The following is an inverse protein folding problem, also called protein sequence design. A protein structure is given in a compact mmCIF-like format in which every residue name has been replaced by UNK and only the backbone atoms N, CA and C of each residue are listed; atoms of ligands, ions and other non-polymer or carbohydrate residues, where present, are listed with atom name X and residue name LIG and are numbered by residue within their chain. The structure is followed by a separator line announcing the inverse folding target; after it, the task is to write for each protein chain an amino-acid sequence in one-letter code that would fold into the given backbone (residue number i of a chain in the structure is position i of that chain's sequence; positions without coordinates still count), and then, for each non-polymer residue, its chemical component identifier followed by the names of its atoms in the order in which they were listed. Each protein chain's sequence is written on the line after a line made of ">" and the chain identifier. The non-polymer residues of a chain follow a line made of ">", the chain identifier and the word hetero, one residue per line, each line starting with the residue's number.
data_IF_830875243093
#
_entry.id   IF_830875243093
#
_cell.length_a   1.000
_cell.length_b   1.000
_cell.length_c   1.000
_cell.angle_alpha   90.00
_cell.angle_beta   90.00
_cell.angle_gamma   90.00
#
_symmetry.space_group_name_H-M   'P 1'
#
loop_
_entity.id
_entity.type
_entity.pdbx_description
1 polymer ?
#
# COMPACT_ATOMS: atom_id res chain seq x y z
N UNK A 1 11.99 -3.84 -13.54
CA UNK A 1 10.48 -3.40 -13.01
C UNK A 1 11.03 -3.09 -11.54
N UNK A 2 10.03 -1.90 -11.04
CA UNK A 2 10.75 -1.34 -9.09
C UNK A 2 9.45 -2.39 -8.78
N UNK A 3 9.17 -2.40 -7.82
CA UNK A 3 7.87 -3.40 -6.97
C UNK A 3 6.88 -2.97 -6.78
N UNK A 4 7.22 -1.48 -6.44
CA UNK A 4 6.53 -0.43 -5.88
C UNK A 4 6.54 -0.21 -4.14
N UNK A 5 7.08 -0.98 -3.46
CA UNK A 5 7.09 -1.28 -2.27
C UNK A 5 9.04 -0.33 -1.64
N UNK A 6 8.83 0.67 -0.84
CA UNK A 6 9.71 1.47 0.14
C UNK A 6 9.64 1.21 1.73
N UNK A 7 10.70 1.46 2.27
CA UNK A 7 11.06 0.89 3.17
C UNK A 7 11.65 -0.39 3.81
N UNK A 8 12.39 -0.47 4.98
CA UNK A 8 12.93 -1.51 5.85
C UNK A 8 12.04 -2.49 6.54
N UNK A 9 11.20 -3.74 6.73
CA UNK A 9 10.53 -4.02 7.49
C UNK A 9 10.70 -4.13 8.59
N UNK A 10 9.79 -4.00 9.32
CA UNK A 10 9.91 -3.87 10.64
C UNK A 10 9.42 -4.93 11.77
N UNK A 11 10.21 -5.78 12.10
CA UNK A 11 9.88 -7.02 12.56
C UNK A 11 9.42 -6.96 14.17
N UNK A 12 9.52 -8.39 14.59
CA UNK A 12 9.76 -8.73 16.05
C UNK A 12 11.14 -8.69 16.74
N UNK A 13 11.84 -9.09 15.55
CA UNK A 13 13.78 -8.50 16.53
C UNK A 13 13.62 -7.16 15.84
N UNK A 14 13.46 -6.51 15.54
CA UNK A 14 13.72 -5.14 15.20
C UNK A 14 13.21 -4.15 16.84
N UNK A 15 11.56 -4.42 17.13
CA UNK A 15 11.46 -4.19 18.25
C UNK A 15 11.96 -4.43 19.43
N UNK A 16 12.33 -5.90 19.78
CA UNK A 16 13.31 -6.15 20.73
C UNK A 16 14.31 -5.54 20.55
N UNK A 17 14.62 -5.19 19.64
CA UNK A 17 16.25 -4.17 19.47
C UNK A 17 16.04 -3.01 20.25
N UNK A 18 14.69 -2.35 20.15
CA UNK A 18 14.75 -0.61 20.40
C UNK A 18 14.83 -0.87 22.14
N UNK A 19 14.28 -2.10 22.72
CA UNK A 19 13.68 -1.78 24.34
C UNK A 19 12.61 -1.14 24.65
N UNK A 20 12.10 -0.72 23.87
CA UNK A 20 10.57 0.11 24.28
C UNK A 20 9.68 -1.00 24.62
N UNK A 21 9.47 -2.24 24.46
CA UNK A 21 8.61 -2.85 25.01
C UNK A 21 8.60 -4.22 25.56
N UNK A 22 8.14 -4.38 26.44
CA UNK A 22 7.84 -5.98 27.44
C UNK A 22 8.18 -6.93 26.43
N UNK A 23 8.72 -8.09 27.13
CA UNK A 23 8.59 -9.08 26.51
C UNK A 23 7.71 -9.92 27.42
N UNK A 24 7.36 -11.08 26.43
CA UNK A 24 7.19 -11.43 24.96
C UNK A 24 6.61 -9.96 24.40
N UNK A 25 7.24 -9.72 22.88
CA UNK A 25 6.80 -9.09 21.99
C UNK A 25 5.43 -9.66 21.39
N UNK A 26 4.46 -8.56 20.85
CA UNK A 26 3.21 -9.32 20.09
C UNK A 26 3.48 -8.50 18.60
N UNK A 27 2.23 -9.35 18.40
CA UNK A 27 1.86 -8.54 17.11
C UNK A 27 1.35 -7.11 17.06
N UNK A 28 0.49 -6.61 18.00
CA UNK A 28 0.37 -5.32 18.60
C UNK A 28 1.68 -4.68 18.89
N UNK A 29 2.24 -5.03 18.92
CA UNK A 29 3.25 -4.25 19.49
C UNK A 29 4.19 -3.84 18.50
N UNK A 30 4.52 -4.40 17.63
CA UNK A 30 4.99 -4.94 16.43
C UNK A 30 4.32 -3.61 14.91
N UNK A 31 3.15 -3.87 15.37
CA UNK A 31 2.16 -2.71 14.62
C UNK A 31 1.98 -1.49 15.29
N UNK A 32 2.15 -1.46 16.55
CA UNK A 32 2.32 -0.29 16.64
C UNK A 32 4.08 0.59 17.02
N UNK A 33 4.71 -0.32 16.83
CA UNK A 33 5.94 0.75 16.25
C UNK A 33 5.70 0.99 15.15
N UNK A 34 5.68 -0.14 13.78
CA UNK A 34 5.33 0.51 12.52
C UNK A 34 4.30 1.83 12.89
N UNK A 35 3.52 2.19 13.19
CA UNK A 35 3.02 3.52 13.06
C UNK A 35 3.79 4.33 13.69
N UNK A 36 4.73 4.88 14.84
CA UNK A 36 5.63 5.47 15.03
C UNK A 36 6.28 5.64 13.79
N UNK A 37 6.80 4.41 13.26
CA UNK A 37 7.89 4.71 12.39
C UNK A 37 7.18 4.79 10.84
N UNK A 38 6.04 5.37 10.46
CA UNK A 38 5.44 5.86 9.52
C UNK A 38 6.13 6.59 8.35
N UNK A 39 7.01 7.52 9.02
CA UNK A 39 8.09 8.78 8.22
C UNK A 39 9.18 8.46 8.18
N UNK A 40 9.77 7.27 9.02
CA UNK A 40 10.89 7.08 9.32
C UNK A 40 11.83 6.73 8.18
N UNK A 41 13.27 7.24 8.25
CA UNK A 41 14.05 7.12 7.16
C UNK A 41 13.53 7.84 5.81
N UNK A 42 12.26 8.87 5.98
CA UNK A 42 12.06 8.97 4.33
C UNK A 42 11.47 8.09 3.13
N UNK A 43 11.23 6.89 3.70
CA UNK A 43 10.21 5.69 3.07
C UNK A 43 8.90 6.35 2.11
N UNK A 44 8.24 7.03 3.13
CA UNK A 44 6.87 8.19 2.60
C UNK A 44 7.15 8.64 1.65
N UNK A 45 8.21 9.88 1.64
CA UNK A 45 8.37 10.61 0.64
C UNK A 45 9.12 9.77 -1.08
N UNK A 46 9.81 8.38 -0.51
CA UNK A 46 10.33 8.08 -2.02
C UNK A 46 8.91 6.97 -2.38
N UNK A 47 7.73 6.89 -1.81
CA UNK A 47 6.81 6.24 -1.80
C UNK A 47 5.86 7.07 -3.21
N UNK A 48 5.39 8.51 -2.35
CA UNK A 48 5.00 9.78 -3.21
C UNK A 48 5.69 10.07 -4.42
N UNK A 49 7.19 10.49 -3.93
CA UNK A 49 8.09 10.90 -5.08
C UNK A 49 7.92 9.78 -6.43
N UNK A 50 7.38 8.08 -6.37
CA UNK A 50 7.53 7.28 -7.22
C UNK A 50 6.34 7.38 -7.96
N UNK A 51 5.27 7.10 -6.99
CA UNK A 51 3.80 7.34 -7.50
C UNK A 51 3.80 9.11 -8.51
N UNK A 52 3.94 10.08 -7.80
CA UNK A 52 4.38 11.39 -8.79
C UNK A 52 4.95 11.02 -9.96
N UNK A 53 6.17 10.27 -10.10
CA UNK A 53 7.14 10.03 -10.81
C UNK A 53 6.05 9.25 -11.78
N UNK A 54 5.07 8.32 -11.73
CA UNK A 54 4.42 7.26 -12.29
C UNK A 54 2.89 8.37 -13.09
N UNK A 55 2.56 9.50 -12.23
CA UNK A 55 1.73 10.45 -12.75
C UNK A 55 2.58 11.34 -14.11
N UNK A 56 3.81 12.21 -13.80
CA UNK A 56 4.11 13.03 -14.75
C UNK A 56 4.57 12.13 -16.09
N UNK A 57 5.11 10.89 -16.15
CA UNK A 57 5.25 9.88 -17.28
C UNK A 57 3.89 9.68 -18.04
N UNK A 58 2.59 9.27 -16.94
CA UNK A 58 1.29 9.12 -17.58
C UNK A 58 0.74 10.34 -18.43
N UNK A 59 1.13 11.45 -17.90
CA UNK A 59 0.91 12.91 -18.57
C UNK A 59 -1.10 13.22 -17.75
N UNK A 60 -0.94 14.27 -18.95
CA UNK A 60 -2.45 14.38 -18.79
C UNK A 60 -3.58 13.82 -19.02
N UNK A 61 -4.53 13.52 -17.97
CA UNK A 61 -5.74 12.43 -17.75
C UNK A 61 -6.04 12.72 -15.84
N UNK A 62 -6.97 11.69 -15.98
CA UNK A 62 -7.45 11.45 -14.52
C UNK A 62 -6.51 10.05 -14.23
N UNK A 63 -6.03 10.21 -12.44
CA UNK A 63 -5.01 9.00 -11.94
C UNK A 63 -5.43 9.28 -10.65
N UNK A 64 -5.53 7.83 -9.89
CA UNK A 64 -5.35 7.71 -8.69
C UNK A 64 -4.30 7.36 -8.36
N UNK A 65 -3.34 8.42 -7.62
CA UNK A 65 -1.98 8.11 -6.70
C UNK A 65 -2.33 7.06 -5.68
N UNK A 66 -2.07 5.59 -5.69
CA UNK A 66 -2.53 5.13 -4.37
C UNK A 66 -1.13 4.33 -3.24
N UNK A 67 -1.11 5.05 -2.50
CA UNK A 67 -0.11 4.54 -0.94
C UNK A 67 -1.01 4.04 0.42
N UNK A 68 -0.20 2.70 0.25
CA UNK A 68 -0.70 1.79 1.11
C UNK A 68 1.04 1.41 2.59
N UNK A 69 0.18 2.17 3.45
CA UNK A 69 0.69 2.01 4.60
C UNK A 69 0.78 1.09 5.55
N UNK A 70 1.77 -0.18 5.64
CA UNK A 70 1.48 -1.71 6.17
C UNK A 70 1.92 -1.35 7.68
N UNK A 71 1.12 -1.01 8.78
CA UNK A 71 1.38 -0.72 10.05
C UNK A 71 0.36 -2.18 10.80
N UNK A 72 0.12 -3.11 10.03
CA UNK A 72 -0.91 -4.76 10.84
C UNK A 72 0.11 -5.59 11.96
N UNK A 73 1.32 -5.34 11.89
CA UNK A 73 2.09 -6.56 12.97
C UNK A 73 2.37 -7.87 11.76
N UNK A 74 1.82 -7.58 10.76
CA UNK A 74 2.17 -9.06 9.94
C UNK A 74 2.39 -8.45 8.13
N UNK A 75 2.35 -9.27 7.26
CA UNK A 75 2.54 -9.10 5.94
C UNK A 75 1.31 -8.95 5.31
N UNK A 76 1.32 -7.75 4.21
CA UNK A 76 -0.15 -7.74 3.54
C UNK A 76 0.32 -8.40 2.01
N UNK A 77 -0.03 -9.37 1.95
CA UNK A 77 -0.56 -9.81 0.62
C UNK A 77 -1.17 -9.92 -0.74
N UNK A 78 -0.89 -9.50 -1.95
CA UNK A 78 -2.11 -9.28 -2.54
C UNK A 78 -3.07 -10.54 -3.23
N UNK A 79 -4.00 -10.84 -2.53
CA UNK A 79 -4.94 -11.63 -2.39
C UNK A 79 -5.90 -11.53 -4.15
N UNK A 80 -6.34 -10.17 -4.41
CA UNK A 80 -7.25 -9.71 -5.55
C UNK A 80 -6.91 -8.49 -5.77
N UNK A 81 -7.23 -8.71 -7.27
CA UNK A 81 -7.89 -6.88 -7.43
C UNK A 81 -8.96 -6.64 -8.60
N UNK A 82 -9.80 -5.54 -9.09
CA UNK A 82 -10.55 -5.55 -9.75
C UNK A 82 -10.50 -4.27 -10.37
N UNK A 83 -10.29 -3.95 -11.52
CA UNK A 83 -10.06 -2.73 -12.40
C UNK A 83 -11.02 -2.70 -13.22
N UNK A 84 -12.43 -1.50 -12.29
CA UNK A 84 -14.09 -1.73 -13.08
C UNK A 84 -13.66 -0.47 -14.17
N UNK A 85 -13.23 0.67 -14.34
CA UNK A 85 -12.78 1.63 -14.86
C UNK A 85 -11.12 1.88 -14.63
N UNK A 86 -10.58 2.03 -16.23
CA UNK A 86 -9.17 2.21 -15.98
C UNK A 86 -8.31 0.86 -15.84
N UNK A 87 -7.37 1.16 -15.37
CA UNK A 87 -6.52 0.05 -15.42
C UNK A 87 -4.84 0.60 -13.81
N UNK A 88 -4.03 -0.73 -13.90
CA UNK A 88 -3.28 -0.12 -13.60
C UNK A 88 -1.88 0.24 -14.56
N UNK A 89 -1.16 1.16 -14.03
CA UNK A 89 0.15 2.05 -15.27
C UNK A 89 1.10 1.14 -15.08
N UNK A 90 2.28 1.87 -15.10
CA UNK A 90 3.94 1.14 -15.65
C UNK A 90 4.50 0.14 -15.00
N UNK A 91 3.39 -0.10 -13.55
CA UNK A 91 4.15 -1.04 -12.71
C UNK A 91 2.70 -1.73 -11.77
N UNK A 92 3.17 -2.88 -11.85
CA UNK A 92 2.22 -4.20 -11.08
C UNK A 92 1.39 -3.15 -9.36
N UNK A 93 0.58 -3.92 -9.08
CA UNK A 93 0.04 -4.03 -8.14
C UNK A 93 1.30 -4.46 -6.73
N UNK A 94 1.76 -3.94 -5.78
CA UNK A 94 2.26 -4.43 -4.70
C UNK A 94 1.99 -5.97 -4.64
N UNK A 95 2.88 -7.18 -4.72
CA UNK A 95 2.82 -8.03 -4.25
C UNK A 95 2.30 -8.62 -2.87
N UNK A 96 3.61 -7.62 -2.49
CA UNK A 96 3.49 -7.85 -0.58
C UNK A 96 4.44 -6.91 0.04
N UNK A 97 3.61 -6.52 1.15
CA UNK A 97 4.23 -4.92 1.68
C UNK A 97 4.29 -6.09 3.16
N UNK A 98 5.48 -5.53 3.86
CA UNK A 98 5.88 -6.17 4.79
C UNK A 98 5.51 -4.64 5.77
N UNK A 99 5.28 -5.35 7.32
CA UNK A 99 4.88 -4.35 8.35
C UNK A 99 5.91 -3.29 8.28
N UNK A 100 5.75 -1.89 8.27
CA UNK A 100 6.67 -0.92 8.43
C UNK A 100 6.71 -0.56 6.87
N UNK A 101 6.44 -1.31 5.78
CA UNK A 101 6.33 -0.70 4.71
C UNK A 101 5.20 0.33 3.95
N UNK A 102 5.39 1.08 3.19
CA UNK A 102 4.54 1.38 2.38
C UNK A 102 4.74 0.60 0.48
N UNK A 103 3.37 0.28 0.32
CA UNK A 103 3.15 0.27 -0.97
C UNK A 103 2.62 1.04 -2.07
N UNK A 104 2.93 1.21 -3.32
CA UNK A 104 2.68 2.05 -3.95
C UNK A 104 2.30 2.11 -5.51
N UNK A 105 1.42 2.37 -6.01
CA UNK A 105 0.99 2.06 -7.64
C UNK A 105 0.22 3.76 -8.19
N UNK A 106 -0.32 3.73 -8.92
CA UNK A 106 -1.01 4.80 -9.64
C UNK A 106 -1.80 3.50 -10.93
N UNK A 107 -3.30 3.88 -10.54
CA UNK A 107 -4.28 3.70 -11.24
C UNK A 107 -4.68 4.49 -12.14
N UNK A 108 -5.32 4.57 -13.27
CA UNK A 108 -5.12 5.52 -14.40
C UNK A 108 -6.18 5.38 -15.50
N UNK A 109 -7.28 6.19 -15.37
CA UNK A 109 -8.29 6.22 -16.64
C UNK A 109 -7.88 5.47 -18.00
N UNK A 110 -8.83 5.10 -18.86
CA UNK A 110 -8.67 4.16 -20.11
C UNK A 110 -8.38 5.04 -21.06
N UNK A 111 -7.23 5.17 -21.76
CA UNK A 111 -6.97 6.18 -23.12
C UNK A 111 -8.35 6.53 -23.97
N UNK A 112 -8.83 7.84 -24.27
CA UNK A 112 -9.43 8.08 -25.31
C UNK A 112 -11.18 7.90 -25.01
N UNK A 113 -11.17 7.57 -23.94
CA UNK A 113 -12.62 7.59 -23.02
C UNK A 113 -12.87 8.25 -22.09
N UNK A 114 -14.31 8.83 -22.08
CA UNK A 114 -14.75 10.41 -21.25
C UNK A 114 -14.71 9.27 -19.90
N UNK A 115 -14.64 8.29 -19.53
CA UNK A 115 -14.33 7.98 -18.08
C UNK A 115 -13.54 7.58 -16.85
N UNK A 116 -13.85 7.68 -15.68
CA UNK A 116 -12.74 7.76 -14.62
C UNK A 116 -11.82 6.63 -14.54
N UNK A 117 -11.44 6.96 -13.45
CA UNK A 117 -10.86 5.64 -12.73
C UNK A 117 -10.80 4.99 -11.78
N UNK A 118 -11.65 3.86 -11.48
CA UNK A 118 -12.55 3.12 -10.74
C UNK A 118 -11.80 1.74 -10.29
N UNK A 119 -11.34 1.21 -9.16
CA UNK A 119 -10.76 -0.21 -8.77
C UNK A 119 -10.75 -0.40 -7.36
N UNK A 120 -10.47 -2.09 -7.10
CA UNK A 120 -10.16 -2.05 -5.86
C UNK A 120 -8.69 -3.18 -5.98
N UNK A 121 -8.40 -3.08 -4.51
CA UNK A 121 -7.71 -4.59 -4.73
C UNK A 121 -7.74 -4.73 -2.65
N UNK A 122 -7.40 -6.22 -2.82
CA UNK A 122 -7.58 -6.63 -1.27
C UNK A 122 -6.21 -7.47 -0.81
N UNK A 123 -5.88 -7.07 0.42
CA UNK A 123 -4.48 -7.66 0.59
C UNK A 123 -4.87 -8.41 1.74
N UNK A 124 -4.63 -9.93 2.15
CA UNK A 124 -4.63 -10.57 3.07
C UNK A 124 -3.12 -10.27 4.06
N UNK A 125 -3.82 -10.43 5.27
CA UNK A 125 -2.91 -10.99 6.28
C UNK A 125 -3.16 -11.70 7.13
N UNK A 126 -2.17 -13.22 7.65
CA UNK A 126 -2.34 -13.86 8.69
C UNK A 126 -2.52 -13.27 9.67
N UNK A 127 -3.14 -14.15 10.56
CA UNK A 127 -3.29 -13.53 12.12
C UNK A 127 -1.53 -14.23 12.85
N UNK A 128 -1.10 -14.07 13.28
CA UNK A 128 -0.23 -15.42 14.00
C UNK A 128 -1.03 -15.99 14.83
N UNK A 129 -0.54 -17.11 15.01
CA UNK A 129 -0.97 -18.39 15.41
C UNK A 129 -2.44 -18.26 15.60
N UNK A 130 -3.18 -18.16 14.55
CA UNK A 130 -4.16 -18.48 13.62
C UNK A 130 -4.53 -18.97 12.56
N UNK A 131 -5.61 -19.71 12.36
CA UNK A 131 -5.62 -20.36 11.08
C UNK A 131 -6.36 -19.11 9.96
N UNK A 132 -7.21 -18.55 11.00
CA UNK A 132 -7.29 -17.16 10.25
C UNK A 132 -7.00 -16.24 9.75
N UNK A 133 -7.47 -15.58 8.02
CA UNK A 133 -6.95 -14.54 7.97
C UNK A 133 -7.84 -13.41 7.80
N UNK A 134 -7.19 -12.42 7.58
CA UNK A 134 -8.29 -10.62 7.54
C UNK A 134 -7.63 -10.31 6.20
N UNK A 135 -8.58 -9.79 5.33
CA UNK A 135 -8.43 -9.34 4.20
C UNK A 135 -9.18 -7.64 4.46
N UNK A 136 -8.16 -6.85 3.56
CA UNK A 136 -8.25 -5.38 3.84
C UNK A 136 -8.64 -4.98 2.26
N UNK A 137 -9.55 -4.56 1.99
CA UNK A 137 -10.06 -3.72 1.01
C UNK A 137 -9.57 -2.52 1.15
N UNK A 138 -8.80 -2.11 0.07
CA UNK A 138 -8.88 -0.56 -0.56
C UNK A 138 -9.06 -0.26 -1.47
N UNK A 139 -10.50 0.32 -1.86
CA UNK A 139 -11.30 0.63 -3.42
C UNK A 139 -11.12 1.98 -3.25
N UNK A 140 -11.10 2.50 -4.66
CA UNK A 140 -11.32 4.09 -5.22
C UNK A 140 -12.54 4.62 -6.52
N UNK A 141 -13.26 5.52 -6.62
CA UNK A 141 -13.37 6.05 -7.69
C UNK A 141 -13.01 7.56 -7.81
N UNK A 142 -12.58 7.57 -8.77
CA UNK A 142 -12.32 9.03 -9.33
C UNK A 142 -12.88 9.03 -10.69
N UNK A 143 -14.13 9.92 -10.76
CA UNK A 143 -15.27 9.87 -11.86
C UNK A 143 -14.65 10.62 -12.60
N UNK A 144 -15.18 10.58 -14.16
CA UNK A 144 -14.64 11.95 -14.89
C UNK A 144 -15.06 12.94 -14.54
N UNK A 145 -16.34 12.96 -14.21
CA UNK A 145 -17.16 14.83 -13.75
C UNK A 145 -17.72 14.13 -12.20
N UNK A 146 -17.28 14.96 -11.11
CA UNK A 146 -17.60 15.13 -9.96
C UNK A 146 -16.53 14.81 -9.45
N UNK A 147 -17.32 15.20 -7.98
CA UNK A 147 -16.45 14.52 -6.59
C UNK A 147 -15.74 12.95 -6.40
N UNK A 148 -14.77 12.95 -6.08
CA UNK A 148 -13.91 11.12 -5.73
C UNK A 148 -14.92 10.76 -4.33
N UNK A 149 -15.04 9.23 -4.33
CA UNK A 149 -15.47 8.54 -3.37
C UNK A 149 -14.80 6.85 -3.22
#
# INVERSE_FOLDING_TARGET
>A
MASGVFGTPISEKTVIATGEYKEPITQKDVADYAMKMINAGGKDINALTFVDNLKERYGNGIAVKCLIYNATGATLSLAKYNDWHGHIYDTPYPSDIQNGQWGAFLHVHPSGAAVGSAGAVVYRTKIPSSSRSCDWLFSWTAPYIGDNG
#
